data_IF_863443340046
#
_entry.id   IF_863443340046
#
_cell.length_a   1.000
_cell.length_b   1.000
_cell.length_c   1.000
_cell.angle_alpha   90.00
_cell.angle_beta   90.00
_cell.angle_gamma   90.00
#
_symmetry.space_group_name_H-M   'P 1'
#
loop_
_entity.id
_entity.type
_entity.pdbx_description
1 polymer ?
#
# COMPACT_ATOMS: atom_id res chain seq x y z
N UNK A 1 6.59 -21.80 7.31
CA UNK A 1 6.49 -20.94 5.80
C UNK A 1 6.58 -19.83 6.22
N UNK A 2 7.04 -19.09 4.99
CA UNK A 2 7.77 -17.97 4.52
C UNK A 2 6.11 -16.96 4.48
N UNK A 3 6.37 -16.13 4.64
CA UNK A 3 4.89 -15.23 4.81
C UNK A 3 5.31 -13.80 3.79
N UNK A 4 5.01 -13.77 2.58
CA UNK A 4 5.33 -12.66 1.77
C UNK A 4 5.03 -11.35 1.85
N UNK A 5 3.58 -11.66 2.98
CA UNK A 5 3.35 -10.24 3.32
C UNK A 5 4.15 -9.37 4.55
N UNK A 6 3.51 -8.46 3.96
CA UNK A 6 4.86 -7.76 5.71
C UNK A 6 3.17 -7.09 6.13
N UNK A 7 3.73 -7.52 7.43
CA UNK A 7 2.54 -6.43 8.36
C UNK A 7 2.72 -5.33 9.04
N UNK A 8 2.46 -4.39 8.51
CA UNK A 8 2.95 -3.10 9.16
C UNK A 8 1.34 -2.04 9.42
N UNK A 9 2.13 -1.51 10.60
CA UNK A 9 1.25 -0.92 11.50
C UNK A 9 0.98 0.60 10.87
N UNK A 10 0.00 1.43 10.31
CA UNK A 10 0.09 2.92 9.78
C UNK A 10 -0.62 4.02 10.71
N UNK A 11 0.51 4.64 11.18
CA UNK A 11 -0.36 5.86 12.18
C UNK A 11 -1.11 6.94 11.44
N UNK A 12 -2.40 6.70 11.64
CA UNK A 12 -2.72 7.80 9.98
C UNK A 12 -3.84 8.77 10.91
N UNK A 13 -4.72 9.37 10.34
CA UNK A 13 -5.24 10.58 11.17
C UNK A 13 -6.27 9.96 10.93
N UNK A 14 -7.31 9.60 12.27
CA UNK A 14 -8.87 8.84 12.07
C UNK A 14 -9.53 9.31 10.88
N UNK A 15 -9.94 10.22 10.74
CA UNK A 15 -10.85 11.13 9.79
C UNK A 15 -10.49 10.75 8.37
N UNK A 16 -8.94 11.05 8.93
CA UNK A 16 -8.35 10.86 6.72
C UNK A 16 -8.80 9.08 6.82
N UNK A 17 -8.76 8.16 7.29
CA UNK A 17 -8.66 6.98 6.90
C UNK A 17 -10.29 6.29 7.45
N UNK A 18 -11.06 7.16 7.86
CA UNK A 18 -12.74 7.16 7.71
C UNK A 18 -12.67 7.54 6.36
N UNK A 19 -12.38 8.34 5.62
CA UNK A 19 -12.62 8.69 4.03
C UNK A 19 -11.93 8.05 3.22
N UNK A 20 -10.79 7.59 3.49
CA UNK A 20 -10.17 6.36 2.47
C UNK A 20 -11.00 4.98 2.64
N UNK A 21 -11.47 4.67 3.46
CA UNK A 21 -12.13 3.19 3.85
C UNK A 21 -14.07 3.95 3.31
N UNK A 22 -14.35 4.90 3.34
CA UNK A 22 -15.61 5.16 2.62
C UNK A 22 -14.79 4.97 0.63
N UNK A 23 -14.15 5.31 0.34
CA UNK A 23 -13.53 5.07 -0.96
C UNK A 23 -13.29 3.80 -1.37
N UNK A 24 -13.11 2.93 -0.67
CA UNK A 24 -12.55 2.00 -0.82
C UNK A 24 -13.52 0.76 -1.16
N UNK A 25 -14.75 1.29 -0.09
CA UNK A 25 -15.61 0.68 -0.15
C UNK A 25 -17.16 0.66 -1.41
N UNK A 26 -16.72 1.88 -1.68
CA UNK A 26 -17.38 2.53 -3.35
C UNK A 26 -16.55 1.53 -4.03
N UNK A 27 -15.45 1.86 -3.83
CA UNK A 27 -15.09 0.96 -5.04
C UNK A 27 -15.07 -0.79 -5.01
N UNK A 28 -15.70 -1.07 -4.34
CA UNK A 28 -15.84 -2.77 -4.14
C UNK A 28 -14.72 -3.23 -3.24
N UNK A 29 -13.73 -2.63 -2.78
CA UNK A 29 -12.60 -3.06 -2.23
C UNK A 29 -12.05 -2.67 -0.49
N UNK A 30 -11.41 -3.62 0.05
CA UNK A 30 -11.29 -3.63 1.49
C UNK A 30 -10.43 -2.29 1.25
N UNK A 31 -10.46 -2.16 2.72
CA UNK A 31 -9.45 -0.81 2.90
C UNK A 31 -8.28 -1.54 2.53
N UNK A 32 -7.13 -2.96 3.12
CA UNK A 32 -6.03 -3.69 2.85
C UNK A 32 -5.78 -3.59 1.91
N UNK A 33 -6.77 -3.76 0.33
CA UNK A 33 -6.76 -4.16 -0.49
C UNK A 33 -6.46 -2.84 -1.19
N UNK A 34 -7.40 -2.09 -0.77
CA UNK A 34 -6.97 -0.72 -1.14
C UNK A 34 -5.90 0.12 -1.47
N UNK A 35 -5.43 0.03 -0.05
CA UNK A 35 -4.00 0.23 0.40
C UNK A 35 -2.68 0.02 -0.57
N UNK A 36 -3.32 -1.74 -0.71
CA UNK A 36 -2.04 -2.22 -1.75
C UNK A 36 -2.58 -1.81 -2.96
N UNK A 37 -2.92 -1.20 -3.48
CA UNK A 37 -3.53 -0.52 -5.08
C UNK A 37 -2.65 0.49 -5.29
N UNK A 38 -2.98 1.47 -3.90
CA UNK A 38 -2.20 2.33 -4.11
C UNK A 38 -1.02 2.48 -3.95
N UNK A 39 -0.37 1.37 -3.45
CA UNK A 39 1.34 1.33 -2.69
C UNK A 39 1.94 0.78 -4.33
N UNK A 40 1.08 0.07 -5.11
CA UNK A 40 1.92 -0.58 -6.55
C UNK A 40 1.49 0.61 -7.32
N UNK A 41 0.45 1.72 -7.27
CA UNK A 41 0.77 2.91 -8.36
C UNK A 41 1.71 3.33 -8.21
N UNK A 42 1.42 3.57 -6.81
CA UNK A 42 2.43 5.01 -6.57
C UNK A 42 3.87 4.87 -6.89
N UNK A 43 4.49 3.17 -6.29
CA UNK A 43 5.92 3.11 -6.79
C UNK A 43 5.80 2.92 -8.17
N UNK A 44 5.18 2.14 -8.62
CA UNK A 44 5.07 2.54 -10.44
C UNK A 44 5.16 3.56 -10.81
N UNK A 45 4.58 4.63 -10.59
CA UNK A 45 5.25 5.76 -10.77
C UNK A 45 6.06 6.44 -10.78
N UNK A 46 6.94 6.32 -9.41
CA UNK A 46 8.26 6.66 -9.15
C UNK A 46 9.42 6.00 -10.03
N UNK A 47 8.96 4.75 -10.54
CA UNK A 47 10.11 4.01 -11.36
C UNK A 47 9.96 4.20 -12.33
N UNK A 48 8.75 4.98 -13.29
CA UNK A 48 8.63 5.24 -14.42
C UNK A 48 9.22 6.47 -14.79
N UNK A 49 9.70 7.79 -13.58
CA UNK A 49 10.04 8.72 -13.77
C UNK A 49 11.83 8.62 -13.46
N UNK A 50 11.89 7.25 -12.56
CA UNK A 50 13.16 7.36 -12.16
C UNK A 50 14.06 6.09 -12.05
N UNK A 51 13.36 4.93 -13.04
CA UNK A 51 13.87 3.52 -12.80
C UNK A 51 13.90 3.21 -11.86
N UNK A 52 13.94 1.78 -12.00
CA UNK A 52 13.79 0.42 -11.04
C UNK A 52 14.36 0.57 -9.96
N UNK A 53 13.41 0.72 -8.74
CA UNK A 53 14.09 0.68 -7.48
C UNK A 53 14.85 -0.14 -6.56
N UNK A 54 16.01 0.00 -6.59
CA UNK A 54 17.26 -1.17 -5.82
C UNK A 54 16.36 -1.77 -4.38
N UNK A 55 16.27 -2.85 -4.44
CA UNK A 55 15.72 -3.39 -3.30
C UNK A 55 16.86 -4.57 -2.91
N UNK A 56 16.50 -4.55 -1.27
CA UNK A 56 17.52 -5.55 -1.01
C UNK A 56 16.86 -6.89 -0.13
N UNK A 57 17.26 -8.06 -0.19
CA UNK A 57 16.54 -8.87 0.72
C UNK A 57 16.67 -8.23 1.97
N UNK A 58 15.30 -8.42 2.48
CA UNK A 58 15.31 -8.67 3.70
C UNK A 58 14.95 -9.70 4.56
N UNK A 59 15.68 -9.35 6.41
CA UNK A 59 15.85 -10.53 6.43
C UNK A 59 14.78 -10.69 8.04
N UNK A 60 13.75 -9.70 7.51
CA UNK A 60 12.92 -10.22 8.69
C UNK A 60 12.35 -11.01 8.77
#
# INVERSE_FOLDING_TARGET
MEDKLLRYTLRVDRLLFQKFRYVAEYEGRSANKEIEQFLKRHVAEFERQHGPIPTQPTEE
#
